data_IF_081531151966
#
_entry.id   IF_081531151966
#
_cell.length_a   1.000
_cell.length_b   1.000
_cell.length_c   1.000
_cell.angle_alpha   90.00
_cell.angle_beta   90.00
_cell.angle_gamma   90.00
#
_symmetry.space_group_name_H-M   'P 1'
#
loop_
_entity.id
_entity.type
_entity.pdbx_description
1 polymer ?
#
# COMPACT_ATOMS: atom_id res chain seq x y z
N UNK A 1 12.19 22.22 -19.14
CA UNK A 1 12.84 20.61 -18.68
C UNK A 1 12.95 21.23 -16.88
N UNK A 2 12.67 21.66 -15.95
CA UNK A 2 12.53 21.56 -14.72
C UNK A 2 11.15 21.56 -14.50
N UNK A 3 10.37 22.36 -15.16
CA UNK A 3 9.15 22.83 -14.98
C UNK A 3 8.40 21.12 -15.25
N UNK A 4 8.94 20.75 -16.24
CA UNK A 4 8.20 19.07 -16.38
C UNK A 4 8.60 18.16 -15.60
N UNK A 5 9.80 18.23 -14.63
CA UNK A 5 10.06 17.25 -14.14
C UNK A 5 9.29 17.59 -12.25
N UNK A 6 8.92 18.57 -12.00
CA UNK A 6 7.82 19.27 -10.97
C UNK A 6 6.82 18.60 -11.36
N UNK A 7 6.00 18.94 -12.64
CA UNK A 7 4.45 18.39 -13.28
C UNK A 7 4.75 16.99 -12.76
N UNK A 8 5.79 16.15 -13.30
CA UNK A 8 5.58 14.51 -13.53
C UNK A 8 6.09 14.29 -11.88
N UNK A 9 6.61 14.81 -11.04
CA UNK A 9 6.64 14.88 -9.28
C UNK A 9 5.31 15.07 -8.97
N UNK A 10 4.65 15.95 -8.78
CA UNK A 10 3.02 16.30 -8.15
C UNK A 10 2.17 14.68 -9.10
N UNK A 11 2.44 14.96 -10.37
CA UNK A 11 1.33 13.56 -11.11
C UNK A 11 1.54 12.13 -10.43
N UNK A 12 3.32 12.08 -10.05
CA UNK A 12 3.33 10.66 -10.09
C UNK A 12 2.33 10.46 -8.25
N UNK A 13 2.61 11.53 -7.70
CA UNK A 13 1.85 11.85 -5.60
C UNK A 13 0.39 11.28 -6.40
N UNK A 14 -0.20 11.58 -7.24
CA UNK A 14 -1.59 11.62 -7.84
C UNK A 14 -1.83 9.86 -8.13
N UNK A 15 -0.69 9.75 -8.78
CA UNK A 15 -1.06 8.54 -9.92
C UNK A 15 0.48 7.52 -10.00
N UNK A 16 0.19 6.53 -10.22
CA UNK A 16 1.90 5.69 -10.11
C UNK A 16 2.15 4.62 -11.48
N UNK A 17 1.01 4.91 -12.53
CA UNK A 17 1.30 3.96 -13.66
C UNK A 17 1.98 4.96 -14.81
N UNK A 18 3.38 3.86 -14.83
CA UNK A 18 4.32 5.17 -15.75
C UNK A 18 3.43 4.84 -16.96
N UNK A 19 2.75 4.30 -17.76
CA UNK A 19 2.34 4.39 -19.59
C UNK A 19 1.61 5.79 -18.92
N UNK A 20 0.44 6.15 -17.64
CA UNK A 20 -0.23 7.21 -17.79
C UNK A 20 0.47 8.43 -17.39
N UNK A 21 1.76 8.33 -16.87
CA UNK A 21 2.66 9.38 -16.39
C UNK A 21 3.27 9.79 -17.09
N UNK A 22 3.87 8.81 -18.19
CA UNK A 22 4.00 8.96 -19.84
C UNK A 22 3.12 9.68 -20.77
N UNK A 23 2.18 9.25 -20.80
CA UNK A 23 0.57 9.88 -21.61
C UNK A 23 1.15 11.53 -21.14
N UNK A 24 1.04 11.98 -19.83
CA UNK A 24 0.83 12.95 -19.01
C UNK A 24 1.64 13.56 -19.62
N UNK A 25 2.89 13.45 -19.49
CA UNK A 25 4.18 14.05 -20.00
C UNK A 25 3.85 14.50 -21.28
N UNK A 26 3.92 13.57 -22.03
CA UNK A 26 3.12 14.10 -23.49
C UNK A 26 2.44 15.32 -23.80
N UNK A 27 1.01 14.77 -23.31
CA UNK A 27 0.61 15.88 -23.10
C UNK A 27 0.98 17.37 -22.58
N UNK A 28 1.07 17.21 -21.61
CA UNK A 28 2.01 18.47 -21.11
C UNK A 28 3.11 19.14 -21.91
N UNK A 29 4.08 18.54 -22.88
CA UNK A 29 4.88 19.27 -23.54
C UNK A 29 4.30 19.75 -24.62
N UNK A 30 3.04 18.78 -25.49
CA UNK A 30 2.32 19.47 -26.34
C UNK A 30 1.54 20.97 -25.82
N UNK A 31 1.38 20.75 -24.87
CA UNK A 31 0.41 21.91 -24.54
C UNK A 31 1.66 23.46 -23.32
N UNK A 32 2.89 23.08 -23.50
CA UNK A 32 3.84 24.35 -23.58
C UNK A 32 4.31 23.98 -24.39
N UNK A 33 4.28 23.61 -25.59
CA UNK A 33 4.59 24.17 -27.28
C UNK A 33 6.00 23.79 -27.20
N UNK A 34 6.77 23.02 -26.21
CA UNK A 34 8.43 22.82 -26.51
C UNK A 34 8.41 21.46 -27.16
N UNK A 35 9.91 21.46 -27.71
CA UNK A 35 10.55 20.45 -28.05
C UNK A 35 10.17 19.29 -27.13
N UNK A 36 9.56 18.40 -28.19
CA UNK A 36 9.60 16.81 -27.25
C UNK A 36 10.74 16.01 -27.19
N UNK A 37 11.37 15.84 -26.01
CA UNK A 37 12.42 15.17 -26.24
C UNK A 37 12.40 13.60 -26.74
N UNK A 38 13.49 12.73 -26.92
CA UNK A 38 13.29 11.53 -26.72
C UNK A 38 12.54 10.49 -26.41
N UNK A 39 12.21 9.64 -26.83
CA UNK A 39 11.71 8.73 -26.27
C UNK A 39 12.25 8.10 -24.94
N UNK A 40 13.38 7.77 -25.04
CA UNK A 40 13.97 7.44 -23.91
C UNK A 40 14.69 8.22 -22.52
N UNK A 41 14.73 9.16 -22.93
CA UNK A 41 14.84 10.15 -21.85
C UNK A 41 13.81 10.91 -20.99
N UNK A 42 12.51 10.86 -22.00
CA UNK A 42 11.29 10.44 -21.31
C UNK A 42 10.79 9.90 -20.33
N UNK A 43 11.47 8.45 -20.62
CA UNK A 43 10.70 7.20 -19.89
C UNK A 43 12.06 7.26 -18.64
N UNK A 44 13.47 7.98 -18.67
CA UNK A 44 14.35 8.32 -17.00
C UNK A 44 13.79 9.10 -16.83
N UNK A 45 13.19 10.39 -17.51
CA UNK A 45 12.34 11.32 -16.25
C UNK A 45 11.21 10.53 -15.35
N UNK A 46 10.25 9.72 -15.93
CA UNK A 46 9.44 9.13 -15.64
C UNK A 46 10.11 8.62 -14.66
N UNK A 47 10.36 7.68 -14.32
CA UNK A 47 11.54 6.83 -13.85
C UNK A 47 12.01 7.72 -12.56
N UNK A 48 12.94 8.79 -12.65
CA UNK A 48 13.50 9.63 -11.73
C UNK A 48 11.99 10.21 -10.99
N UNK A 49 11.43 10.48 -10.97
CA UNK A 49 9.98 11.40 -10.77
C UNK A 49 9.44 10.19 -9.98
N UNK A 50 9.31 8.91 -10.04
CA UNK A 50 9.02 7.91 -9.32
C UNK A 50 9.79 7.77 -8.06
N UNK A 51 11.15 7.63 -8.30
CA UNK A 51 12.32 7.91 -7.08
C UNK A 51 12.01 9.01 -6.22
N UNK A 52 11.52 10.11 -6.70
CA UNK A 52 11.59 11.42 -6.26
C UNK A 52 9.84 11.43 -4.85
N UNK A 53 8.87 10.78 -5.77
CA UNK A 53 7.90 10.33 -5.48
C UNK A 53 7.75 9.54 -4.12
N UNK A 54 8.49 8.38 -4.23
CA UNK A 54 8.91 7.57 -3.34
C UNK A 54 9.55 8.08 -2.06
N UNK A 55 11.11 8.99 -2.31
CA UNK A 55 11.40 10.09 -1.39
C UNK A 55 10.63 10.83 -0.29
N UNK A 56 9.62 11.45 -1.40
CA UNK A 56 8.59 12.55 -0.51
C UNK A 56 7.70 11.92 0.30
N UNK A 57 7.56 10.51 -0.31
CA UNK A 57 6.30 10.04 0.44
C UNK A 57 7.17 9.20 1.81
N UNK A 58 8.23 9.05 1.94
CA UNK A 58 8.86 8.65 3.24
C UNK A 58 8.84 9.87 4.19
N UNK A 59 9.42 10.66 3.53
CA UNK A 59 9.37 12.32 4.52
C UNK A 59 8.39 12.31 5.30
N UNK A 60 6.88 12.39 3.93
CA UNK A 60 5.54 12.40 4.60
C UNK A 60 5.35 11.86 6.20
N UNK A 61 5.84 10.48 5.69
CA UNK A 61 5.25 9.67 6.83
C UNK A 61 6.43 9.18 8.18
N UNK A 62 7.54 9.99 7.86
CA UNK A 62 8.61 9.73 8.40
C UNK A 62 8.17 9.63 10.34
N UNK A 63 7.23 10.77 10.55
CA UNK A 63 6.98 11.20 11.92
C UNK A 63 6.20 10.28 12.35
N UNK A 64 5.63 9.15 11.82
CA UNK A 64 4.51 8.07 12.11
C UNK A 64 5.58 6.54 12.31
N UNK A 65 6.49 7.09 11.70
CA UNK A 65 7.68 5.53 11.41
C UNK A 65 9.02 5.69 12.53
N UNK A 66 8.55 5.39 13.74
CA UNK A 66 8.78 5.44 15.30
C UNK A 66 9.96 3.86 14.97
N UNK A 67 11.63 3.97 15.51
CA UNK A 67 11.95 3.09 15.42
C UNK A 67 11.60 1.64 15.84
N UNK A 68 10.18 2.11 16.93
CA UNK A 68 9.65 0.54 17.56
C UNK A 68 8.70 0.28 16.59
N UNK A 69 7.91 1.00 15.93
CA UNK A 69 7.13 0.95 14.74
C UNK A 69 7.57 0.02 13.60
N UNK A 70 8.69 0.38 13.19
CA UNK A 70 9.63 0.18 12.21
C UNK A 70 10.01 -1.31 12.42
N UNK A 71 10.52 -1.66 13.40
CA UNK A 71 10.90 -3.06 13.80
C UNK A 71 9.58 -4.12 14.13
N UNK A 72 8.19 -3.83 14.36
CA UNK A 72 6.47 -4.46 14.32
C UNK A 72 6.29 -4.32 12.50
N UNK A 73 6.60 -3.18 12.35
CA UNK A 73 6.38 -3.64 10.79
C UNK A 73 7.20 -4.00 9.82
N UNK A 74 8.06 -4.77 10.12
CA UNK A 74 9.20 -6.01 9.51
C UNK A 74 9.19 -7.11 10.61
N UNK A 75 8.89 -7.30 11.48
CA UNK A 75 8.32 -8.50 12.45
C UNK A 75 7.35 -9.28 11.43
N UNK A 76 6.26 -8.93 10.43
CA UNK A 76 5.44 -10.16 9.92
C UNK A 76 5.88 -10.57 8.64
N UNK A 77 7.28 -9.82 8.37
CA UNK A 77 7.89 -10.63 7.31
C UNK A 77 8.76 -11.63 7.49
N UNK A 78 9.03 -11.87 8.66
CA UNK A 78 9.89 -13.10 9.13
C UNK A 78 8.90 -14.67 9.05
N UNK A 79 9.59 -15.56 8.87
CA UNK A 79 8.66 -17.05 8.79
C UNK A 79 8.13 -17.59 10.32
N UNK A 80 7.04 -17.62 10.47
CA UNK A 80 6.48 -17.67 11.48
C UNK A 80 5.98 -19.61 11.69
N UNK A 81 7.13 -19.79 12.53
CA UNK A 81 6.99 -21.32 12.97
C UNK A 81 5.61 -22.24 12.99
N UNK A 82 4.78 -21.27 14.11
CA UNK A 82 3.31 -21.88 14.49
C UNK A 82 2.59 -21.97 12.61
N UNK A 83 2.18 -20.59 12.34
CA UNK A 83 1.36 -20.73 11.26
C UNK A 83 2.40 -21.97 9.84
N UNK A 84 3.56 -21.88 10.12
CA UNK A 84 4.25 -22.79 8.53
C UNK A 84 4.33 -21.22 7.94
N UNK A 85 4.23 -20.16 7.64
CA UNK A 85 4.16 -19.60 6.73
C UNK A 85 4.30 -17.85 7.33
N UNK A 86 4.79 -16.98 6.93
CA UNK A 86 4.90 -15.14 7.25
C UNK A 86 3.89 -14.81 8.16
N UNK A 87 4.28 -14.34 9.29
CA UNK A 87 2.63 -13.34 9.44
C UNK A 87 1.76 -12.88 8.06
N UNK A 88 2.67 -11.83 7.28
CA UNK A 88 2.17 -11.15 6.67
C UNK A 88 1.27 -11.96 5.66
N UNK A 89 1.88 -13.30 5.49
CA UNK A 89 1.13 -13.93 4.00
C UNK A 89 -0.37 -14.50 4.65
N UNK A 90 -0.06 -14.87 6.06
CA UNK A 90 -1.57 -15.27 6.93
C UNK A 90 -2.51 -14.40 6.99
N UNK A 91 -1.94 -13.17 7.17
CA UNK A 91 -2.77 -11.33 7.03
C UNK A 91 -3.28 -11.19 5.54
N UNK A 92 -2.72 -11.23 4.92
CA UNK A 92 -3.85 -10.84 3.12
C UNK A 92 -4.30 -12.50 2.50
N UNK A 93 -4.21 -13.46 3.18
CA UNK A 93 -4.63 -14.93 2.61
C UNK A 93 -6.20 -14.46 2.88
N UNK A 94 -7.08 -14.44 1.36
CA UNK A 94 -8.30 -14.25 2.11
C UNK A 94 -9.18 -15.16 2.72
N UNK A 95 -10.08 -15.41 2.76
CA UNK A 95 -11.23 -16.49 3.41
C UNK A 95 -11.56 -16.75 1.74
N UNK A 96 -12.01 -18.38 2.47
CA UNK A 96 -12.38 -19.10 0.94
C UNK A 96 -13.72 -19.58 1.14
N UNK A 97 -14.25 -19.51 2.16
CA UNK A 97 -15.84 -19.75 2.16
C UNK A 97 -16.40 -18.98 3.57
N UNK A 98 -17.63 -19.04 3.45
CA UNK A 98 -18.00 -18.04 4.30
C UNK A 98 -18.90 -19.45 5.75
N UNK A 99 -18.08 -19.21 6.82
CA UNK A 99 -18.00 -20.36 7.74
C UNK A 99 -17.95 -19.68 9.06
N UNK A 100 -18.16 -20.45 9.90
CA UNK A 100 -17.44 -19.67 11.40
C UNK A 100 -16.17 -19.91 11.67
N UNK A 101 -15.10 -20.97 11.18
CA UNK A 101 -13.67 -20.96 11.03
C UNK A 101 -13.29 -19.65 10.25
N UNK A 102 -13.54 -19.07 9.27
CA UNK A 102 -12.98 -17.67 8.58
C UNK A 102 -13.60 -16.26 9.43
N UNK A 103 -14.76 -16.68 10.39
CA UNK A 103 -15.05 -15.23 10.73
C UNK A 103 -14.06 -15.47 12.42
N UNK A 104 -13.96 -16.47 12.36
CA UNK A 104 -13.10 -16.63 13.89
C UNK A 104 -11.38 -16.40 13.39
N UNK A 105 -10.98 -16.60 12.00
CA UNK A 105 -9.65 -16.14 11.27
C UNK A 105 -9.49 -14.41 11.34
N UNK A 106 -10.83 -14.13 10.58
CA UNK A 106 -11.06 -12.86 10.57
C UNK A 106 -10.76 -11.91 11.57
N UNK A 107 -11.41 -11.99 12.76
CA UNK A 107 -11.44 -11.71 14.30
C UNK A 107 -9.77 -12.10 14.84
N UNK A 108 -9.15 -13.16 14.71
CA UNK A 108 -7.95 -12.75 15.05
C UNK A 108 -6.82 -11.76 14.49
N UNK A 109 -7.03 -11.74 13.04
CA UNK A 109 -6.36 -11.23 11.76
C UNK A 109 -6.81 -9.43 12.91
N UNK A 110 -7.85 -9.13 12.83
CA UNK A 110 -8.06 -8.39 13.76
C UNK A 110 -7.67 -7.48 14.94
N UNK A 111 -7.07 -8.69 15.54
CA UNK A 111 -6.79 -8.76 17.03
C UNK A 111 -5.67 -8.14 16.95
N UNK A 112 -4.62 -9.26 15.67
CA UNK A 112 -3.42 -8.85 15.51
C UNK A 112 -3.18 -7.11 15.17
N UNK A 113 -3.83 -6.85 14.10
CA UNK A 113 -3.60 -5.50 13.77
C UNK A 113 -4.08 -4.22 14.16
N UNK A 114 -4.85 -4.49 15.35
CA UNK A 114 -5.30 -3.48 16.82
C UNK A 114 -4.10 -3.81 17.64
N UNK A 115 -3.28 -4.51 17.67
CA UNK A 115 -2.31 -4.97 18.56
C UNK A 115 -1.10 -4.00 18.38
N UNK A 116 -0.93 -3.40 17.08
CA UNK A 116 -0.13 -2.61 16.13
C UNK A 116 -0.69 -1.33 15.94
N UNK A 117 -1.74 -1.21 16.68
CA UNK A 117 -1.97 0.04 16.60
C UNK A 117 -2.52 0.47 14.81
N UNK A 118 -2.58 -0.20 13.77
CA UNK A 118 -3.15 0.15 12.65
C UNK A 118 -4.07 0.96 12.50
N UNK A 119 -5.22 0.58 12.95
CA UNK A 119 -6.22 1.66 13.23
C UNK A 119 -6.49 2.99 13.89
N UNK A 120 -5.21 3.41 14.32
CA UNK A 120 -4.70 4.61 14.84
C UNK A 120 -3.86 5.37 14.14
N UNK A 121 -3.24 4.88 12.52
CA UNK A 121 -2.36 5.79 12.08
C UNK A 121 -3.03 6.70 11.11
N UNK A 122 -2.54 7.82 11.25
CA UNK A 122 -3.36 8.80 10.39
C UNK A 122 -2.14 8.79 9.42
N UNK A 123 -2.96 8.67 8.11
CA UNK A 123 -1.93 8.38 6.82
C UNK A 123 -2.93 9.86 6.08
N UNK A 124 -3.61 10.82 6.40
CA UNK A 124 -3.96 11.70 5.65
C UNK A 124 -3.42 12.77 4.93
N UNK A 125 -1.94 12.68 5.54
CA UNK A 125 -0.99 13.12 4.73
C UNK A 125 -0.42 12.91 3.61
N UNK A 126 -0.43 11.27 3.33
CA UNK A 126 -0.65 11.11 1.88
C UNK A 126 -2.06 10.50 1.20
N UNK A 127 -1.98 11.39 -0.30
CA UNK A 127 -3.47 11.45 -1.42
C UNK A 127 -3.93 9.92 -0.92
N UNK A 128 -4.93 9.57 -1.11
CA UNK A 128 -6.19 8.52 -1.00
C UNK A 128 -5.45 7.12 -1.87
N UNK A 129 -5.19 8.07 -3.36
CA UNK A 129 -4.34 6.93 -4.29
C UNK A 129 -3.24 6.56 -4.01
N UNK A 130 -2.25 7.25 -3.86
CA UNK A 130 -0.78 7.36 -3.21
C UNK A 130 -1.18 6.10 -1.69
N UNK A 131 -1.72 6.01 -0.72
CA UNK A 131 -2.28 5.10 0.01
C UNK A 131 -2.54 3.54 -0.42
N UNK A 132 -3.65 3.87 -1.37
CA UNK A 132 -3.96 2.59 -2.52
C UNK A 132 -3.33 1.94 -3.03
N UNK A 133 -2.36 2.42 -3.90
CA UNK A 133 -1.29 2.09 -4.59
C UNK A 133 -0.25 1.33 -3.72
N UNK A 134 0.46 2.35 -2.60
CA UNK A 134 1.59 1.43 -1.81
C UNK A 134 0.40 0.53 -1.05
N UNK A 135 -0.07 0.18 -0.76
CA UNK A 135 -1.24 -0.76 -0.04
C UNK A 135 -1.17 -2.20 -1.30
N UNK A 136 -1.10 -1.43 -2.45
CA UNK A 136 -1.57 -2.89 -3.28
C UNK A 136 0.22 -2.92 -3.66
N UNK A 137 0.95 -2.35 -3.54
CA UNK A 137 2.22 -2.89 -4.04
C UNK A 137 2.74 -4.13 -2.95
N UNK A 138 2.44 -3.77 -1.50
CA UNK A 138 2.66 -4.45 -0.52
C UNK A 138 1.84 -5.55 -1.13
N UNK A 139 0.67 -6.13 -1.39
CA UNK A 139 -0.31 -7.16 -1.34
C UNK A 139 0.17 -8.01 -2.45
N UNK A 140 0.56 -7.47 -3.63
CA UNK A 140 1.36 -8.09 -4.58
C UNK A 140 2.69 -8.70 -4.62
N UNK A 141 3.35 -8.00 -3.28
CA UNK A 141 4.97 -8.24 -3.50
C UNK A 141 5.02 -9.80 -2.64
N UNK A 142 6.13 -10.14 -3.15
CA UNK A 142 6.10 -11.40 -2.18
C UNK A 142 6.99 -10.90 -0.84
N UNK A 143 7.29 -11.87 0.73
CA UNK A 143 8.04 -11.68 1.70
C UNK A 143 8.89 -10.89 0.99
N UNK A 144 9.97 -11.80 0.53
CA UNK A 144 11.26 -11.98 0.26
C UNK A 144 11.90 -10.56 -0.41
N UNK A 145 10.73 -10.29 -1.66
CA UNK A 145 10.52 -8.85 -2.14
C UNK A 145 10.30 -7.83 -1.32
N UNK A 146 9.83 -7.42 -0.46
CA UNK A 146 9.57 -6.57 0.37
C UNK A 146 11.12 -6.97 1.31
N UNK A 147 11.27 -7.94 2.09
CA UNK A 147 12.50 -8.08 2.98
C UNK A 147 13.92 -7.04 2.19
N UNK A 148 14.26 -7.24 0.66
CA UNK A 148 15.19 -6.90 -0.07
C UNK A 148 14.92 -5.04 -0.14
N UNK A 149 13.84 -4.84 -0.29
CA UNK A 149 13.68 -3.18 -0.49
C UNK A 149 14.32 -2.40 0.57
N UNK A 150 14.38 -1.11 0.33
CA UNK A 150 15.62 -0.67 1.61
C UNK A 150 14.17 0.32 2.11
N UNK A 151 14.61 0.15 3.26
CA UNK A 151 13.82 0.62 4.60
C UNK A 151 12.91 1.93 4.06
N UNK A 152 13.58 3.04 3.78
CA UNK A 152 13.07 4.13 3.21
C UNK A 152 11.84 3.68 2.02
N UNK A 153 11.55 2.97 1.32
CA UNK A 153 10.55 2.10 0.51
C UNK A 153 10.19 1.46 1.24
N UNK A 154 10.34 0.29 2.07
CA UNK A 154 9.52 -0.90 2.54
C UNK A 154 8.38 0.00 3.94
N UNK A 155 9.21 0.38 4.71
CA UNK A 155 8.01 1.09 5.29
C UNK A 155 6.53 1.79 5.41
N UNK A 156 6.90 3.05 4.58
CA UNK A 156 5.70 3.28 3.65
C UNK A 156 4.93 2.36 3.28
N UNK A 157 5.23 1.41 2.37
CA UNK A 157 4.70 0.40 1.80
C UNK A 157 3.49 -0.67 2.84
N UNK A 158 4.68 -1.40 3.45
CA UNK A 158 3.81 -1.87 4.96
C UNK A 158 2.83 -1.05 5.79
N UNK A 159 3.65 0.20 5.97
CA UNK A 159 2.60 1.19 6.90
C UNK A 159 1.21 1.16 6.19
N UNK A 160 0.91 1.54 4.96
CA UNK A 160 -0.39 1.71 4.31
C UNK A 160 -1.21 0.29 4.05
N UNK A 161 -0.26 -0.35 4.12
CA UNK A 161 -0.69 -1.88 4.00
C UNK A 161 -1.34 -2.50 5.06
N UNK A 162 -1.13 -2.10 6.84
CA UNK A 162 -1.35 -2.91 7.81
C UNK A 162 -2.99 -1.83 7.86
N UNK A 163 -2.41 -0.20 7.40
CA UNK A 163 -3.53 0.45 7.86
C UNK A 163 -4.84 0.63 7.15
N UNK A 164 -4.43 0.11 5.95
CA UNK A 164 -5.57 -0.73 4.80
C UNK A 164 -5.88 -1.99 5.10
N UNK A 165 -5.35 -3.05 5.64
CA UNK A 165 -6.26 -4.35 5.80
C UNK A 165 -6.61 -4.04 7.27
N UNK A 166 -6.53 -3.30 7.81
CA UNK A 166 -7.20 -3.09 9.40
C UNK A 166 -8.86 -2.55 8.61
N UNK A 167 -8.80 -1.22 7.91
CA UNK A 167 -10.52 -0.93 7.59
C UNK A 167 -10.88 -2.26 6.72
N UNK A 168 -10.28 -2.89 5.40
CA UNK A 168 -10.52 -4.00 4.94
C UNK A 168 -11.32 -5.33 5.56
N UNK A 169 -10.57 -5.47 7.01
CA UNK A 169 -11.37 -6.68 7.59
C UNK A 169 -12.60 -6.05 8.45
N UNK A 170 -11.66 -5.15 8.93
CA UNK A 170 -13.38 -4.74 9.35
C UNK A 170 -14.26 -4.62 8.63
N UNK A 171 -14.47 -4.01 7.32
CA UNK A 171 -15.36 -4.52 6.90
C UNK A 171 -16.02 -5.78 6.37
N UNK A 172 -15.23 -6.73 6.07
CA UNK A 172 -15.10 -8.31 5.99
C UNK A 172 -15.90 -8.66 7.41
N UNK A 173 -15.57 -8.42 8.40
CA UNK A 173 -15.98 -9.01 9.48
C UNK A 173 -17.68 -8.65 9.67
N UNK A 174 -17.94 -7.02 9.89
CA UNK A 174 -19.13 -6.78 9.42
C UNK A 174 -20.08 -7.76 8.36
N UNK A 175 -19.39 -7.32 7.00
CA UNK A 175 -20.29 -7.99 5.95
C UNK A 175 -20.58 -9.79 6.29
N UNK A 176 -19.79 -10.57 7.35
CA UNK A 176 -19.92 -12.07 7.35
C UNK A 176 -20.51 -11.88 8.30
N UNK A 177 -21.05 -10.76 9.35
CA UNK A 177 -22.22 -10.79 10.52
C UNK A 177 -23.30 -10.40 9.82
N UNK A 178 -23.64 -9.84 8.96
CA UNK A 178 -24.83 -9.37 8.55
C UNK A 178 -25.09 -10.53 7.91
N UNK A 179 -24.57 -11.37 7.05
CA UNK A 179 -25.20 -12.67 5.80
C UNK A 179 -25.70 -13.53 7.27
N UNK A 180 -24.22 -13.81 8.30
CA UNK A 180 -24.99 -15.04 8.91
C UNK A 180 -26.50 -14.42 9.55
N UNK A 181 -26.62 -13.49 10.11
CA UNK A 181 -27.78 -13.40 10.62
C UNK A 181 -29.29 -13.24 9.37
N UNK A 182 -29.21 -12.65 8.12
CA UNK A 182 -30.00 -12.85 7.01
C UNK A 182 -30.38 -14.57 7.00
N UNK A 183 -29.24 -15.28 6.99
CA UNK A 183 -29.89 -16.91 7.00
C UNK A 183 -30.23 -17.96 7.71
N UNK A 184 -30.41 -16.95 9.32
CA UNK A 184 -30.72 -17.79 10.48
C UNK A 184 -32.32 -16.98 10.35
N UNK A 185 -32.68 -15.87 10.04
CA UNK A 185 -34.01 -15.17 10.34
C UNK A 185 -34.90 -16.31 9.15
N UNK A 186 -34.19 -17.06 7.75
CA UNK A 186 -35.40 -17.47 7.02
C UNK A 186 -35.85 -18.83 7.40
N UNK A 187 -35.27 -19.65 8.35
CA UNK A 187 -35.87 -20.91 8.70
C UNK A 187 -36.90 -20.81 9.33
#
# INVERSE_FOLDING_TARGET
>A
MKELELFLIDRTMEHDSPTLLFTLAQEYLISANTIRPGVTTLARMVAAARIAADTLTFEKVAHLLTPELMAELDRPLVSDADLGMTRLAWLLRPAVEPSANAVKTAIEKLTYLRGLDAHLLDLSVLAAERRRFLAAVGRRSTNQALQRREPQRRHPILLTLVAQSAADLLDEVVALFDQGHCCVDGA
#
